data_IF_393009396741
#
_entry.id   IF_393009396741
#
_cell.length_a   1.000
_cell.length_b   1.000
_cell.length_c   1.000
_cell.angle_alpha   90.00
_cell.angle_beta   90.00
_cell.angle_gamma   90.00
#
_symmetry.space_group_name_H-M   'P 1'
#
loop_
_entity.id
_entity.type
_entity.pdbx_description
1 polymer ?
#
# COMPACT_ATOMS: atom_id res chain seq x y z
N UNK A 1 -8.95 14.18 31.62
CA UNK A 1 -8.11 13.89 30.69
C UNK A 1 -8.44 12.03 30.28
N UNK A 2 -8.50 12.64 28.88
CA UNK A 2 -9.11 11.17 28.38
C UNK A 2 -8.13 10.15 28.18
N UNK A 3 -7.75 8.84 28.60
CA UNK A 3 -7.13 7.64 28.61
C UNK A 3 -7.85 6.54 27.60
N UNK A 4 -7.13 6.76 26.50
CA UNK A 4 -8.33 6.12 25.21
C UNK A 4 -7.05 4.38 24.80
N UNK A 5 -7.59 3.72 23.73
CA UNK A 5 -6.55 2.92 23.22
C UNK A 5 -5.65 2.80 24.12
N UNK A 6 -4.39 2.96 24.11
CA UNK A 6 -3.24 2.62 24.79
C UNK A 6 -3.28 2.84 26.43
N UNK A 7 -4.33 3.38 27.01
CA UNK A 7 -4.36 4.36 28.06
C UNK A 7 -3.22 5.56 28.03
N UNK A 8 -2.90 5.75 27.32
CA UNK A 8 -2.04 6.99 26.99
C UNK A 8 -2.73 8.44 27.19
N UNK A 9 -2.26 9.21 28.06
CA UNK A 9 -2.48 10.82 28.29
C UNK A 9 -2.36 11.53 27.53
N UNK A 10 -0.94 11.55 26.23
CA UNK A 10 -0.89 12.04 25.48
C UNK A 10 -1.21 11.43 24.28
N UNK A 11 -1.95 11.99 23.33
CA UNK A 11 -1.90 11.43 22.03
C UNK A 11 -1.08 11.09 21.13
N UNK A 12 0.15 11.61 21.32
CA UNK A 12 1.48 11.19 20.68
C UNK A 12 1.73 9.58 20.85
N UNK A 13 1.36 9.65 21.97
CA UNK A 13 1.54 7.93 22.73
C UNK A 13 0.96 7.23 22.01
N UNK A 14 -0.21 7.49 21.65
CA UNK A 14 -1.35 6.55 20.61
C UNK A 14 -0.42 6.15 19.55
N UNK A 15 -0.15 4.54 19.67
CA UNK A 15 0.04 4.02 18.59
C UNK A 15 -1.09 3.78 17.19
N UNK A 16 -0.85 4.18 15.97
CA UNK A 16 -1.07 4.12 15.24
C UNK A 16 -1.29 4.92 13.58
N UNK A 17 -1.22 3.99 12.61
CA UNK A 17 -0.57 4.64 11.27
C UNK A 17 -1.85 4.42 10.27
N UNK A 18 -1.66 5.16 9.31
CA UNK A 18 -2.79 5.64 8.31
C UNK A 18 -2.44 4.92 6.79
N UNK A 19 -3.09 3.58 6.23
CA UNK A 19 -3.01 3.24 5.09
C UNK A 19 -3.24 4.19 3.99
N UNK A 20 -2.56 4.11 3.30
CA UNK A 20 -2.71 4.82 1.80
C UNK A 20 -3.93 4.05 0.91
N UNK A 21 -4.60 4.65 -0.05
CA UNK A 21 -5.25 4.14 -0.88
C UNK A 21 -4.42 3.58 -1.73
N UNK A 22 -4.54 2.54 -2.26
CA UNK A 22 -4.26 1.57 -3.86
C UNK A 22 -5.28 1.87 -4.92
N UNK A 23 -4.56 2.02 -5.98
CA UNK A 23 -5.57 2.02 -7.26
C UNK A 23 -6.17 1.10 -7.38
N UNK A 24 -6.97 0.90 -8.25
CA UNK A 24 -8.05 0.45 -8.92
C UNK A 24 -7.66 -0.28 -10.41
N UNK A 25 -7.61 -1.11 -11.15
CA UNK A 25 -6.96 -1.34 -12.46
C UNK A 25 -7.63 -0.26 -13.21
N UNK A 26 -8.69 0.26 -12.99
CA UNK A 26 -9.48 1.60 -13.59
C UNK A 26 -9.01 2.94 -13.89
N UNK A 27 -7.67 2.85 -12.30
CA UNK A 27 -7.35 3.87 -12.43
C UNK A 27 -5.56 4.01 -12.16
N UNK A 28 -5.64 4.34 -14.01
CA UNK A 28 -3.89 4.19 -13.98
C UNK A 28 -3.38 5.95 -14.24
N UNK A 29 -2.30 5.87 -14.31
CA UNK A 29 -1.90 6.78 -14.34
C UNK A 29 -2.22 8.60 -15.00
N UNK A 30 -2.74 9.30 -14.96
CA UNK A 30 -3.93 10.11 -15.90
C UNK A 30 -4.63 10.49 -15.43
N UNK A 31 -5.30 9.03 -15.32
CA UNK A 31 -6.74 9.20 -15.15
C UNK A 31 -7.08 10.10 -13.85
N UNK A 32 -8.90 10.63 -14.18
CA UNK A 32 -9.46 11.79 -13.37
C UNK A 32 -9.10 11.04 -12.22
N UNK A 33 -10.03 10.32 -11.64
CA UNK A 33 -9.46 9.47 -9.75
C UNK A 33 -8.59 9.00 -9.79
N UNK A 34 -7.44 8.96 -10.19
CA UNK A 34 -6.05 8.79 -9.67
C UNK A 34 -5.40 9.60 -9.50
N UNK A 35 -5.58 11.05 -10.41
CA UNK A 35 -4.61 12.20 -9.74
C UNK A 35 -5.88 12.74 -8.75
N UNK A 36 -6.70 12.23 -8.75
CA UNK A 36 -7.34 12.93 -6.99
C UNK A 36 -6.95 12.31 -5.95
N UNK A 37 -7.04 10.95 -6.31
CA UNK A 37 -6.28 9.98 -5.13
C UNK A 37 -5.13 10.55 -4.62
N UNK A 38 -3.66 10.79 -5.80
CA UNK A 38 -2.83 10.64 -5.57
C UNK A 38 -2.50 12.58 -5.32
N UNK A 39 -3.15 13.20 -5.29
CA UNK A 39 -3.74 14.26 -4.33
C UNK A 39 -4.23 14.51 -2.87
N UNK A 40 -4.68 13.76 -2.75
CA UNK A 40 -5.33 13.41 -1.39
C UNK A 40 -4.13 12.69 -0.92
N UNK A 41 -3.18 11.61 -1.52
CA UNK A 41 -2.12 10.97 -0.75
C UNK A 41 -1.29 11.87 -0.58
N UNK A 42 -0.80 12.34 -1.07
CA UNK A 42 0.49 13.70 -1.53
C UNK A 42 -0.10 14.33 0.20
N UNK A 43 -1.78 14.78 0.42
CA UNK A 43 -1.84 15.71 1.65
C UNK A 43 -1.87 14.67 3.10
N UNK A 44 -2.22 13.67 2.94
CA UNK A 44 -2.04 12.20 4.04
C UNK A 44 -0.52 12.27 4.44
N UNK A 45 0.74 12.24 3.28
CA UNK A 45 1.51 11.96 3.63
C UNK A 45 2.67 13.11 4.41
N UNK A 46 1.61 14.14 4.05
CA UNK A 46 2.49 15.41 4.17
C UNK A 46 1.68 15.97 6.16
N UNK A 47 1.06 15.23 6.34
CA UNK A 47 0.31 15.81 7.75
C UNK A 47 0.27 14.54 8.59
N UNK A 48 0.35 13.19 7.89
CA UNK A 48 0.69 11.95 9.21
C UNK A 48 2.46 11.60 9.15
N UNK A 49 3.10 11.97 8.27
CA UNK A 49 4.60 11.92 7.79
C UNK A 49 4.86 10.45 7.95
N UNK A 50 5.55 10.26 9.19
CA UNK A 50 5.96 9.00 9.41
C UNK A 50 4.99 7.61 9.85
N UNK A 51 4.32 8.36 9.97
CA UNK A 51 3.03 7.67 10.24
C UNK A 51 1.73 7.08 9.41
N UNK A 52 2.03 7.83 8.12
CA UNK A 52 1.58 7.48 6.46
C UNK A 52 2.12 6.12 6.08
N UNK A 53 1.56 5.02 5.53
CA UNK A 53 1.78 3.63 4.86
C UNK A 53 1.72 4.30 2.95
N UNK A 54 2.44 4.38 2.09
CA UNK A 54 2.38 4.76 0.96
C UNK A 54 1.96 3.22 0.64
N UNK A 55 1.11 2.27 0.91
CA UNK A 55 0.10 1.32 -0.07
C UNK A 55 0.54 1.22 -1.79
N UNK A 56 0.35 2.45 -2.02
CA UNK A 56 0.57 2.55 -3.39
C UNK A 56 1.41 2.02 -4.00
N UNK A 57 2.51 2.79 -4.17
CA UNK A 57 3.82 2.89 -4.68
C UNK A 57 4.38 1.37 -4.00
N UNK A 58 4.21 1.18 -3.04
CA UNK A 58 4.75 -0.55 -2.49
C UNK A 58 4.01 -1.70 -3.58
N UNK A 59 2.53 -1.45 -3.88
CA UNK A 59 1.70 -2.47 -4.49
C UNK A 59 2.09 -2.38 -5.62
N UNK A 60 2.24 -1.42 -6.49
CA UNK A 60 2.19 -1.31 -7.77
C UNK A 60 3.90 -1.48 -8.28
N UNK A 61 4.69 -0.79 -7.34
CA UNK A 61 6.38 -0.60 -7.55
C UNK A 61 7.04 -2.08 -7.25
N UNK A 62 7.09 -2.89 -6.20
CA UNK A 62 7.47 -3.25 -5.47
C UNK A 62 6.78 -5.06 -5.21
N UNK A 63 5.84 -5.16 -4.66
CA UNK A 63 5.31 -6.23 -4.38
C UNK A 63 5.62 -7.21 -5.12
N UNK A 64 5.25 -7.02 -6.28
CA UNK A 64 5.69 -8.04 -7.57
C UNK A 64 6.95 -8.88 -7.20
N UNK A 65 8.23 -7.72 -7.47
CA UNK A 65 9.36 -8.23 -6.83
C UNK A 65 9.73 -9.05 -5.67
N UNK A 66 9.09 -8.54 -4.49
CA UNK A 66 9.19 -9.36 -3.47
C UNK A 66 8.88 -10.75 -3.44
N UNK A 67 7.38 -10.92 -4.69
CA UNK A 67 6.71 -11.88 -4.12
C UNK A 67 7.74 -12.84 -5.11
N UNK A 68 8.29 -12.69 -6.24
CA UNK A 68 9.44 -13.13 -6.89
C UNK A 68 10.61 -13.61 -5.85
N UNK A 69 11.17 -13.07 -5.23
CA UNK A 69 12.27 -13.15 -4.30
C UNK A 69 11.94 -14.30 -3.31
N UNK A 70 10.27 -14.00 -2.50
CA UNK A 70 10.00 -14.71 -1.32
C UNK A 70 9.51 -16.27 -2.12
N UNK A 71 9.72 -16.27 -3.32
CA UNK A 71 9.76 -17.46 -3.53
C UNK A 71 8.24 -17.74 -3.93
N UNK A 72 7.19 -17.02 -4.22
CA UNK A 72 5.62 -16.72 -4.36
C UNK A 72 5.28 -16.88 -5.71
N UNK A 73 6.00 -16.24 -6.72
CA UNK A 73 6.05 -16.41 -8.07
C UNK A 73 7.28 -16.90 -8.76
N UNK A 74 7.59 -17.33 -9.69
CA UNK A 74 8.92 -17.86 -10.33
C UNK A 74 10.00 -16.50 -11.09
N UNK A 75 9.02 -15.62 -11.39
CA UNK A 75 9.63 -15.00 -12.20
C UNK A 75 8.86 -13.20 -12.35
N UNK A 76 9.21 -11.80 -12.48
CA UNK A 76 8.21 -10.86 -13.16
C UNK A 76 8.18 -11.76 -14.55
N UNK A 77 6.98 -10.84 -15.45
CA UNK A 77 6.19 -11.08 -16.51
C UNK A 77 6.14 -9.99 -17.17
N UNK A 78 5.96 -9.93 -18.63
CA UNK A 78 5.63 -8.94 -18.85
C UNK A 78 4.47 -8.20 -19.04
N UNK A 79 3.27 -8.94 -18.61
CA UNK A 79 2.22 -8.07 -17.91
C UNK A 79 2.61 -7.08 -17.05
N UNK A 80 3.31 -7.70 -15.76
CA UNK A 80 3.68 -7.12 -14.70
C UNK A 80 4.14 -5.75 -14.82
N UNK A 81 5.20 -6.00 -15.96
CA UNK A 81 5.81 -4.45 -16.10
C UNK A 81 4.88 -3.41 -16.90
N UNK A 82 3.88 -4.34 -17.79
CA UNK A 82 3.07 -3.59 -18.74
C UNK A 82 2.04 -3.03 -17.57
N UNK A 83 2.04 -3.58 -16.55
CA UNK A 83 0.79 -2.65 -15.39
C UNK A 83 1.74 -1.76 -14.52
N UNK A 84 2.90 -1.99 -13.94
CA UNK A 84 3.39 -0.97 -13.57
C UNK A 84 4.10 0.28 -14.04
N UNK A 85 4.00 0.13 -15.22
CA UNK A 85 4.25 1.29 -16.46
C UNK A 85 3.29 2.11 -16.62
N UNK A 86 1.86 1.84 -15.90
CA UNK A 86 0.75 2.39 -16.21
C UNK A 86 -0.03 2.86 -14.50
N UNK A 87 0.80 2.46 -13.77
CA UNK A 87 0.37 2.67 -12.39
C UNK A 87 -0.64 2.46 -11.72
N UNK A 88 -0.39 0.42 -12.29
CA UNK A 88 -1.34 -0.08 -11.76
C UNK A 88 -1.01 -1.35 -10.96
N UNK A 89 -1.47 -1.77 -10.06
CA UNK A 89 -0.66 -3.33 -9.34
C UNK A 89 -0.85 -4.62 -10.92
N UNK A 90 0.05 -4.67 -10.58
CA UNK A 90 -0.29 -6.17 -11.40
C UNK A 90 -0.94 -7.11 -11.16
N UNK A 91 -1.78 -7.45 -12.37
CA UNK A 91 -3.02 -8.00 -12.68
C UNK A 91 -3.30 -9.59 -12.17
N UNK A 92 -1.79 -10.03 -11.67
CA UNK A 92 -0.99 -11.52 -11.09
C UNK A 92 -1.84 -11.51 -9.72
N UNK A 93 -1.80 -10.17 -8.71
CA UNK A 93 -2.04 -9.90 -7.36
C UNK A 93 -3.36 -9.53 -7.22
N UNK A 94 -4.58 -9.69 -8.37
CA UNK A 94 -5.72 -8.99 -8.51
C UNK A 94 -6.72 -10.41 -8.78
N UNK A 95 -8.11 -10.16 -8.18
CA UNK A 95 -8.88 -10.66 -7.98
C UNK A 95 -9.37 -10.83 -9.14
N UNK A 96 -10.19 -9.12 -9.43
CA UNK A 96 -11.05 -8.24 -10.20
C UNK A 96 -9.69 -6.99 -10.21
N UNK A 97 -10.65 -6.14 -10.77
CA UNK A 97 -10.44 -4.98 -11.24
C UNK A 97 -9.97 -4.07 -9.76
N UNK A 98 -10.81 -4.63 -8.50
CA UNK A 98 -10.46 -3.72 -7.39
C UNK A 98 -10.15 -4.66 -6.09
N UNK A 99 -10.46 -5.86 -6.54
CA UNK A 99 -9.83 -6.97 -4.97
C UNK A 99 -8.88 -7.66 -5.51
N UNK A 100 -7.88 -7.39 -4.03
CA UNK A 100 -6.95 -8.50 -4.52
C UNK A 100 -6.65 -9.80 -4.00
N UNK A 101 -6.12 -10.56 -4.84
CA UNK A 101 -6.48 -12.39 -4.66
C UNK A 101 -5.75 -12.74 -3.45
N UNK A 102 -5.16 -13.99 -2.97
CA UNK A 102 -4.38 -14.08 -1.79
C UNK A 102 -3.31 -13.45 -2.22
N UNK A 103 -2.26 -13.72 -2.85
CA UNK A 103 -1.20 -12.99 -2.81
C UNK A 103 -1.08 -11.71 -2.76
N UNK A 104 -2.30 -11.27 -3.48
CA UNK A 104 -1.91 -9.27 -3.24
C UNK A 104 -2.66 -9.24 -1.52
N UNK A 105 -3.32 -9.73 -1.23
CA UNK A 105 -3.47 -9.36 0.02
C UNK A 105 -2.84 -9.87 0.69
N UNK A 106 -1.74 -11.04 0.88
CA UNK A 106 -0.51 -11.09 1.39
C UNK A 106 0.61 -10.45 2.04
N UNK A 107 0.88 -9.93 0.54
CA UNK A 107 1.98 -8.80 0.17
C UNK A 107 1.52 -7.29 0.80
N UNK A 108 0.05 -7.14 0.69
CA UNK A 108 0.19 -5.87 1.32
C UNK A 108 0.27 -6.33 2.89
N UNK A 109 -0.80 -7.37 4.00
CA UNK A 109 -0.14 -7.39 4.76
C UNK A 109 0.83 -7.79 5.49
N UNK A 110 2.15 -7.78 4.76
CA UNK A 110 3.26 -8.62 4.71
C UNK A 110 3.83 -7.05 4.97
N UNK A 111 3.71 -5.77 4.12
CA UNK A 111 3.73 -4.35 3.97
C UNK A 111 3.69 -3.56 5.42
N UNK A 112 2.26 -4.22 5.79
CA UNK A 112 1.92 -3.19 7.30
C UNK A 112 2.63 -3.95 8.17
N UNK A 113 2.66 -5.36 8.47
CA UNK A 113 3.49 -5.90 9.36
C UNK A 113 5.12 -5.02 9.61
N UNK A 114 5.95 -5.40 8.38
CA UNK A 114 7.52 -4.69 7.97
C UNK A 114 7.24 -3.35 8.74
N UNK A 115 6.46 -2.81 8.50
CA UNK A 115 6.44 -1.03 8.63
C UNK A 115 6.02 -0.88 10.00
N UNK A 116 5.16 -1.53 10.49
CA UNK A 116 5.16 -1.82 12.14
C UNK A 116 6.01 -2.49 13.06
N UNK A 117 6.62 -3.29 12.69
CA UNK A 117 7.81 -3.60 13.38
C UNK A 117 9.05 -2.94 12.98
N UNK A 118 9.21 -1.51 11.96
CA UNK A 118 10.03 -0.38 11.84
C UNK A 118 9.54 0.34 13.31
N UNK A 119 8.38 0.50 13.20
CA UNK A 119 8.35 1.48 14.70
C UNK A 119 8.45 1.04 15.57
N UNK A 120 9.20 0.16 15.74
CA UNK A 120 9.70 -0.46 17.38
C UNK A 120 8.47 -1.31 18.41
N UNK A 121 7.05 -1.42 17.60
CA UNK A 121 6.00 -1.93 17.95
C UNK A 121 5.96 -3.13 18.07
#
# INVERSE_FOLDING_TARGET
MIKYASGAENISEVRYLIAGNTPAYTEPFGSYTRIRKQAREEMFKEYFTDRYMDCATYMVQHAIYDAVYLGYLPSVIQADLDDIAIGVIPRRMMHDVVHYNALGAYMLGRYYSLFIKAKGW
#
